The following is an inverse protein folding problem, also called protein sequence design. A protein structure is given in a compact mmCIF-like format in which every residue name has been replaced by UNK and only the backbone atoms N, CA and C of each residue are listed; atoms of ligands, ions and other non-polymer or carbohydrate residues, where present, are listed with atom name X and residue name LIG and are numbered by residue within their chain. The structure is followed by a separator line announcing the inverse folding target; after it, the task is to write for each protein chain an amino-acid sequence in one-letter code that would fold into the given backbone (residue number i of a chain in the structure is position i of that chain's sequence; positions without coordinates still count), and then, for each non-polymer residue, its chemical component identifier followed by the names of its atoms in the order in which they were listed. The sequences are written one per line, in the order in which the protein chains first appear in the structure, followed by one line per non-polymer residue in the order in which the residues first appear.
data_IF_989856814071
#
_entry.id   IF_989856814071
#
_cell.length_a   1.000
_cell.length_b   1.000
_cell.length_c   1.000
_cell.angle_alpha   90.00
_cell.angle_beta   90.00
_cell.angle_gamma   90.00
#
_symmetry.space_group_name_H-M   'P 1'
#
loop_
_entity.id
_entity.type
_entity.pdbx_description
1 polymer ?
#
# COMPACT_ATOMS: atom_id res chain seq x y z
N UNK A 1 15.68 5.44 37.27
CA UNK A 1 14.66 6.30 36.28
C UNK A 1 14.98 6.10 34.65
N UNK A 2 13.80 5.91 33.78
CA UNK A 2 13.96 5.80 32.47
C UNK A 2 14.54 7.21 32.21
N UNK A 3 15.59 7.38 30.98
CA UNK A 3 15.52 8.67 30.23
C UNK A 3 14.92 9.15 30.01
N UNK A 4 14.96 10.61 29.55
CA UNK A 4 13.57 11.29 29.13
C UNK A 4 14.10 11.40 27.90
N UNK A 5 12.84 10.76 26.54
CA UNK A 5 13.04 11.02 25.36
C UNK A 5 13.65 12.68 25.11
N UNK A 6 14.53 12.69 24.03
CA UNK A 6 14.73 14.04 23.45
C UNK A 6 13.67 14.27 22.11
N UNK A 7 14.02 13.24 21.63
CA UNK A 7 12.67 13.58 20.08
C UNK A 7 11.88 12.24 19.95
N UNK A 8 11.02 12.35 19.42
CA UNK A 8 9.72 11.58 18.74
C UNK A 8 9.63 11.67 17.53
N UNK A 9 9.20 10.48 16.95
CA UNK A 9 8.81 10.24 15.14
C UNK A 9 7.58 9.59 15.00
N UNK A 10 7.09 10.30 14.57
CA UNK A 10 5.36 9.78 14.47
C UNK A 10 5.46 9.11 12.84
N UNK A 11 4.96 7.96 12.65
CA UNK A 11 4.48 8.01 11.44
C UNK A 11 3.22 8.50 10.94
N UNK A 12 2.90 8.71 9.72
CA UNK A 12 1.97 9.21 9.42
C UNK A 12 0.52 8.56 9.26
N UNK A 13 0.89 7.62 8.42
CA UNK A 13 -0.60 6.62 7.88
C UNK A 13 -0.71 5.58 9.09
N UNK A 14 -2.01 5.41 9.57
CA UNK A 14 -2.45 4.85 10.37
C UNK A 14 -2.14 4.94 12.32
N UNK A 15 -1.37 5.98 12.21
CA UNK A 15 -0.63 6.84 13.46
C UNK A 15 -1.17 8.16 13.94
N UNK A 16 -1.28 8.98 12.75
CA UNK A 16 -1.39 10.34 12.86
C UNK A 16 -3.23 10.43 12.12
N UNK A 17 -2.94 10.32 11.22
CA UNK A 17 -3.62 10.20 10.00
C UNK A 17 -4.94 8.80 9.50
N UNK A 18 -6.07 8.26 9.65
CA UNK A 18 -6.98 7.29 9.63
C UNK A 18 -6.88 7.03 7.96
N UNK A 19 -5.61 6.91 7.32
CA UNK A 19 -5.53 6.82 5.98
C UNK A 19 -5.60 5.25 5.38
N UNK A 20 -5.40 4.66 6.22
CA UNK A 20 -5.35 3.40 6.16
C UNK A 20 -6.22 2.55 5.28
N UNK A 21 -7.78 2.39 5.68
CA UNK A 21 -9.01 2.29 5.02
C UNK A 21 -8.93 2.71 3.06
N UNK A 22 -8.27 3.60 3.16
CA UNK A 22 -8.27 3.96 1.70
C UNK A 22 -7.06 3.56 1.07
N UNK A 23 -6.14 2.86 1.49
CA UNK A 23 -4.96 2.45 0.48
C UNK A 23 -5.74 0.83 -0.32
N UNK A 24 -6.97 0.12 0.39
CA UNK A 24 -7.44 -0.89 -0.24
C UNK A 24 -8.56 -0.52 -1.16
N UNK A 25 -8.91 0.88 -1.03
CA UNK A 25 -9.63 1.31 -2.46
C UNK A 25 -9.09 1.84 -3.41
N UNK A 26 -7.87 2.28 -3.05
CA UNK A 26 -6.82 3.01 -4.22
C UNK A 26 -6.74 1.73 -4.79
N UNK A 27 -5.77 0.63 -4.32
CA UNK A 27 -5.77 -0.91 -4.92
C UNK A 27 -6.80 -1.30 -5.84
N UNK A 28 -8.19 -1.70 -5.28
CA UNK A 28 -9.25 -1.76 -6.04
C UNK A 28 -9.06 -1.13 -7.02
N UNK A 29 -9.33 0.30 -7.19
CA UNK A 29 -9.04 1.04 -8.28
C UNK A 29 -8.54 0.52 -9.31
N UNK A 30 -7.18 0.85 -8.68
CA UNK A 30 -5.81 0.70 -10.11
C UNK A 30 -6.11 -0.83 -10.73
N UNK A 31 -6.82 -1.77 -10.07
CA UNK A 31 -6.21 -3.29 -10.38
C UNK A 31 -7.58 -3.36 -10.91
N UNK A 32 -8.72 -2.93 -10.89
CA UNK A 32 -9.91 -2.72 -11.73
C UNK A 32 -10.01 -1.87 -12.99
N UNK A 33 -8.57 -1.16 -13.22
CA UNK A 33 -8.45 -0.45 -14.73
C UNK A 33 -7.44 -1.72 -15.40
N UNK A 34 -7.45 -2.47 -14.60
CA UNK A 34 -6.34 -3.41 -15.47
C UNK A 34 -7.23 -5.08 -15.30
N UNK A 35 -8.02 -5.15 -15.36
CA UNK A 35 -9.15 -6.37 -15.44
C UNK A 35 -9.52 -7.23 -14.14
N UNK A 36 -8.74 -6.69 -12.86
CA UNK A 36 -8.47 -7.53 -11.59
C UNK A 36 -9.74 -6.94 -11.01
N UNK A 37 -10.29 -8.39 -10.32
CA UNK A 37 -11.16 -7.90 -9.03
C UNK A 37 -10.72 -8.13 -8.03
N UNK A 38 -10.12 -7.02 -7.12
CA UNK A 38 -9.26 -7.18 -6.05
C UNK A 38 -10.35 -6.61 -4.98
N UNK A 39 -10.17 -7.43 -3.75
CA UNK A 39 -11.01 -7.78 -2.55
C UNK A 39 -10.37 -7.56 -1.55
N UNK A 40 -9.10 -6.89 -1.39
CA UNK A 40 -8.23 -6.90 -0.16
C UNK A 40 -7.38 -7.88 0.30
N UNK A 41 -7.29 -9.30 -0.66
CA UNK A 41 -7.02 -10.44 -0.16
C UNK A 41 -5.34 -10.63 0.14
N UNK A 42 -4.57 -9.13 -0.52
CA UNK A 42 -3.39 -9.30 0.01
C UNK A 42 -3.10 -7.70 0.49
N UNK A 43 -3.95 -6.97 1.26
CA UNK A 43 -3.69 -6.01 1.80
C UNK A 43 -2.54 -5.88 3.25
N UNK A 44 -2.26 -7.30 3.49
CA UNK A 44 -1.51 -7.92 4.62
C UNK A 44 -0.32 -7.71 3.90
N UNK A 45 0.08 -7.56 2.41
CA UNK A 45 1.30 -8.14 1.95
C UNK A 45 2.25 -6.70 1.80
N UNK A 46 0.96 -5.70 1.37
CA UNK A 46 1.44 -4.32 0.85
C UNK A 46 1.24 -3.00 1.99
N UNK A 47 0.73 -3.80 3.25
CA UNK A 47 0.73 -2.71 4.52
C UNK A 47 1.70 -1.84 4.45
N UNK A 48 2.01 -0.67 4.76
CA UNK A 48 3.39 0.02 5.12
C UNK A 48 4.47 0.12 4.27
N UNK A 49 4.11 -0.87 3.26
CA UNK A 49 5.26 -0.66 2.11
C UNK A 49 5.50 0.70 1.00
N UNK A 50 6.32 0.93 0.20
CA UNK A 50 6.23 1.79 -0.39
C UNK A 50 4.97 1.61 -1.93
N UNK A 51 4.64 2.53 -2.09
CA UNK A 51 3.05 2.41 -3.53
C UNK A 51 4.03 1.72 -4.31
N UNK A 52 5.48 2.06 -5.03
CA UNK A 52 6.15 0.84 -5.81
C UNK A 52 6.06 -0.10 -5.78
N UNK A 53 6.98 -0.46 -4.36
CA UNK A 53 6.51 -1.90 -4.20
C UNK A 53 5.47 -3.01 -4.07
N UNK A 54 4.48 -2.21 -4.24
CA UNK A 54 3.09 -2.65 -3.62
C UNK A 54 2.74 -2.92 -4.94
N UNK A 55 2.61 -2.06 -6.35
CA UNK A 55 2.90 -2.26 -7.24
C UNK A 55 3.56 -3.76 -8.04
N UNK A 56 4.42 -3.56 -7.86
CA UNK A 56 5.77 -4.84 -8.03
C UNK A 56 5.04 -6.01 -7.88
N UNK A 57 4.68 -5.91 -6.66
CA UNK A 57 3.75 -7.05 -5.82
C UNK A 57 2.63 -7.78 -6.67
N UNK A 58 1.72 -6.38 -7.07
CA UNK A 58 0.52 -6.63 -7.86
C UNK A 58 0.83 -7.51 -8.78
N UNK A 59 1.77 -6.81 -9.75
CA UNK A 59 2.05 -7.06 -11.47
C UNK A 59 2.19 -8.57 -11.31
N UNK A 60 3.03 -9.47 -10.18
CA UNK A 60 3.62 -10.67 -9.84
C UNK A 60 2.14 -11.40 -9.72
N UNK A 61 1.47 -10.95 -8.62
CA UNK A 61 0.28 -11.66 -8.07
C UNK A 61 -0.72 -11.50 -9.55
N UNK A 62 -0.77 -11.11 -10.11
CA UNK A 62 -2.01 -11.24 -10.73
C UNK A 62 -1.43 -11.02 -12.33
N UNK A 63 -0.66 -11.32 -12.69
CA UNK A 63 0.24 -11.30 -14.13
C UNK A 63 -0.34 -10.15 -14.97
N UNK A 64 -0.11 -9.05 -14.45
CA UNK A 64 -0.49 -7.72 -14.92
C UNK A 64 0.66 -7.80 -16.23
N UNK A 65 0.18 -7.26 -17.51
CA UNK A 65 1.47 -7.02 -18.48
C UNK A 65 1.64 -6.00 -18.56
N UNK A 66 1.42 -4.64 -18.04
CA UNK A 66 1.15 -2.87 -17.86
C UNK A 66 2.81 -3.33 -17.13
N UNK A 67 3.63 -2.37 -17.59
CA UNK A 67 4.98 -1.69 -16.91
C UNK A 67 5.13 -1.19 -15.43
N UNK A 68 5.76 -1.06 -14.54
CA UNK A 68 5.61 -0.58 -13.86
C UNK A 68 5.38 0.92 -13.10
N UNK A 69 6.06 1.65 -14.23
CA UNK A 69 5.84 2.52 -14.51
C UNK A 69 4.30 3.14 -14.84
N UNK A 70 3.99 1.99 -15.52
CA UNK A 70 2.07 2.61 -16.33
C UNK A 70 1.66 2.38 -15.01
N UNK A 71 1.85 1.30 -13.95
CA UNK A 71 0.77 0.98 -13.13
C UNK A 71 0.84 2.51 -11.45
N UNK A 72 1.80 3.12 -11.85
CA UNK A 72 1.97 4.11 -10.91
C UNK A 72 1.42 5.40 -11.10
#
# INVERSE_FOLDING_TARGET
MPQPFRAVIFDLDGVLADSEPWWNEIDAKLLAAHGVTYRGEYHRNVLGVSYRLAVEFYKKAFGLSASVEELM
#
